data_IF_150182288434
#
_entry.id   IF_150182288434
#
_cell.length_a   1.000
_cell.length_b   1.000
_cell.length_c   1.000
_cell.angle_alpha   90.00
_cell.angle_beta   90.00
_cell.angle_gamma   90.00
#
_symmetry.space_group_name_H-M   'P 1'
#
loop_
_entity.id
_entity.type
_entity.pdbx_description
1 polymer ?
#
# COMPACT_ATOMS: atom_id res chain seq x y z
N UNK A 1 22.68 -12.87 5.53
CA UNK A 1 22.08 -12.49 5.44
C UNK A 1 21.49 -12.39 5.27
N UNK A 2 20.85 -12.01 5.12
CA UNK A 2 19.94 -12.09 5.09
C UNK A 2 19.18 -12.09 5.04
N UNK A 3 18.65 -12.08 4.65
CA UNK A 3 17.80 -11.28 4.05
C UNK A 3 16.43 -12.06 4.07
N UNK A 4 15.84 -12.59 4.84
CA UNK A 4 14.98 -13.18 5.41
C UNK A 4 13.62 -12.22 5.43
N UNK A 5 13.71 -11.58 4.71
CA UNK A 5 12.30 -10.57 4.84
C UNK A 5 11.17 -11.34 3.71
N UNK A 6 9.94 -11.67 4.46
CA UNK A 6 8.68 -12.51 3.73
C UNK A 6 8.05 -11.54 3.70
N UNK A 7 7.19 -12.22 2.91
CA UNK A 7 5.84 -11.53 2.47
C UNK A 7 4.69 -12.39 2.76
N UNK A 8 3.52 -11.62 3.17
CA UNK A 8 2.20 -12.14 3.46
C UNK A 8 1.31 -11.41 2.85
N UNK A 9 -0.01 -12.11 3.42
CA UNK A 9 -1.24 -11.15 3.35
C UNK A 9 -1.26 -10.48 4.84
N UNK A 10 -1.67 -9.12 4.82
CA UNK A 10 -1.94 -8.44 5.71
C UNK A 10 -3.19 -9.09 6.30
N UNK A 11 -3.58 -9.35 7.60
CA UNK A 11 -4.37 -9.37 8.31
C UNK A 11 -4.77 -8.41 9.51
N UNK A 12 -5.80 -8.48 10.12
CA UNK A 12 -6.30 -7.49 11.40
C UNK A 12 -5.63 -7.27 12.17
N UNK A 13 -4.76 -8.59 12.58
CA UNK A 13 -3.99 -8.49 14.06
C UNK A 13 -2.68 -7.90 13.59
N UNK A 14 -2.34 -7.40 12.27
CA UNK A 14 -1.09 -6.64 11.61
C UNK A 14 -1.36 -5.12 11.62
N UNK A 15 -2.90 -4.73 12.42
CA UNK A 15 -3.60 -3.26 12.56
C UNK A 15 -2.35 -2.17 13.18
N UNK A 16 -1.87 -2.88 14.24
CA UNK A 16 -1.10 -1.47 15.44
C UNK A 16 0.02 -1.52 14.85
N UNK A 17 0.89 -2.40 14.26
CA UNK A 17 2.28 -2.42 13.86
C UNK A 17 1.86 -1.56 12.57
N UNK A 18 1.15 -1.69 11.78
CA UNK A 18 1.08 -1.20 10.19
C UNK A 18 0.87 -0.13 10.79
N UNK A 19 -0.01 0.79 11.76
CA UNK A 19 -0.32 2.32 12.03
C UNK A 19 1.04 3.06 12.09
N UNK A 20 1.84 2.12 13.33
CA UNK A 20 3.15 2.83 13.57
C UNK A 20 4.13 3.28 12.84
N UNK A 21 3.96 2.00 11.89
CA UNK A 21 4.86 1.99 10.69
C UNK A 21 4.12 3.42 9.48
N UNK A 22 3.37 3.37 9.63
CA UNK A 22 2.50 5.11 8.65
C UNK A 22 3.02 6.01 9.87
N UNK A 23 2.70 5.69 10.73
CA UNK A 23 3.10 7.18 11.27
C UNK A 23 4.43 7.67 11.14
N UNK A 24 5.43 6.70 11.04
CA UNK A 24 7.09 7.08 11.16
C UNK A 24 7.74 7.55 9.20
N UNK A 25 6.57 7.07 8.83
CA UNK A 25 7.16 6.97 6.91
C UNK A 25 6.25 8.53 6.09
N UNK A 26 7.29 9.09 5.61
CA UNK A 26 6.79 10.24 4.75
C UNK A 26 5.91 10.07 4.19
N UNK A 27 5.13 10.84 3.91
CA UNK A 27 3.88 11.16 2.81
C UNK A 27 2.32 9.82 3.21
N UNK A 28 2.62 9.42 4.22
CA UNK A 28 1.07 8.47 4.65
C UNK A 28 0.38 9.51 5.72
N UNK A 29 -0.42 9.82 5.35
CA UNK A 29 -1.65 10.40 5.92
C UNK A 29 -2.75 9.63 6.11
N UNK A 30 -2.48 9.20 7.81
CA UNK A 30 -4.05 8.86 8.26
C UNK A 30 -5.23 9.48 8.60
N UNK A 31 -6.11 9.30 7.71
CA UNK A 31 -7.31 10.04 7.69
C UNK A 31 -8.51 8.91 7.68
N UNK A 32 -9.94 9.26 7.47
CA UNK A 32 -11.18 8.72 7.84
C UNK A 32 -11.14 7.34 6.45
N UNK A 33 -11.46 6.52 7.43
CA UNK A 33 -11.19 4.80 6.85
C UNK A 33 -9.78 4.50 7.66
N UNK A 34 -9.24 4.72 7.73
CA UNK A 34 -7.52 4.28 8.37
C UNK A 34 -8.56 3.21 10.05
N UNK A 35 -9.34 3.81 10.58
CA UNK A 35 -9.41 3.25 12.07
C UNK A 35 -9.89 1.66 12.00
N UNK A 36 -9.35 0.85 12.88
CA UNK A 36 -9.50 -0.74 12.99
C UNK A 36 -10.39 -1.36 12.33
N UNK A 37 -11.84 -0.69 12.81
CA UNK A 37 -12.85 -1.08 11.89
C UNK A 37 -13.07 -1.27 10.51
N UNK A 38 -12.55 0.22 9.78
CA UNK A 38 -12.91 0.20 8.64
C UNK A 38 -11.81 -0.41 8.17
N UNK A 39 -10.51 -0.74 8.02
CA UNK A 39 -10.12 -1.42 7.72
C UNK A 39 -9.90 -3.26 7.69
N UNK A 40 -10.65 -3.62 8.64
CA UNK A 40 -10.76 -4.63 8.74
C UNK A 40 -12.38 -5.29 8.00
N UNK A 41 -12.92 -4.11 7.58
CA UNK A 41 -14.31 -4.71 6.96
C UNK A 41 -13.55 -4.52 5.68
N UNK A 42 -12.12 -3.53 5.18
CA UNK A 42 -11.69 -3.23 3.82
C UNK A 42 -10.94 -4.58 3.50
N UNK A 43 -10.81 -5.20 4.39
CA UNK A 43 -9.44 -6.81 4.16
C UNK A 43 -10.83 -7.55 4.02
N UNK A 44 -11.93 -7.65 4.53
CA UNK A 44 -13.20 -8.73 3.98
C UNK A 44 -13.47 -8.52 2.58
N UNK A 45 -13.63 -7.23 2.11
CA UNK A 45 -14.06 -6.98 0.90
C UNK A 45 -12.80 -7.87 -0.23
N UNK A 46 -11.64 -7.36 0.16
CA UNK A 46 -10.55 -7.17 -0.59
C UNK A 46 -9.78 -8.41 -0.27
N UNK A 47 -10.19 -9.63 0.32
CA UNK A 47 -9.55 -10.57 0.31
C UNK A 47 -7.97 -11.06 -0.52
N UNK A 48 -6.70 -11.10 0.21
CA UNK A 48 -5.28 -11.61 -0.68
C UNK A 48 -4.87 -10.18 -1.20
N UNK A 49 -5.48 -9.64 -1.29
CA UNK A 49 -4.53 -8.12 -2.03
C UNK A 49 -3.52 -7.33 -0.85
N UNK A 50 -4.21 -7.09 0.13
CA UNK A 50 -3.08 -6.46 0.75
C UNK A 50 -2.11 -6.94 1.37
N UNK A 51 -1.36 -6.57 1.66
CA UNK A 51 0.38 -7.34 2.00
C UNK A 51 1.22 -6.76 2.92
N UNK A 52 2.03 -7.30 3.69
CA UNK A 52 2.69 -6.83 4.56
C UNK A 52 4.47 -7.89 4.03
N UNK A 53 5.50 -7.04 4.46
CA UNK A 53 6.53 -7.47 4.46
C UNK A 53 7.51 -7.45 6.40
N UNK A 54 7.96 -9.08 6.51
CA UNK A 54 8.16 -8.88 7.55
C UNK A 54 10.37 -9.27 7.84
N UNK A 55 10.58 -8.51 8.62
CA UNK A 55 12.06 -9.17 9.24
C UNK A 55 11.80 -9.87 10.66
N UNK A 56 11.80 -11.72 10.54
CA UNK A 56 11.16 -12.08 11.96
C UNK A 56 10.07 -11.86 11.87
N UNK A 57 9.59 -11.29 13.05
CA UNK A 57 8.68 -10.88 13.32
C UNK A 57 7.52 -9.66 13.33
N UNK A 58 8.80 -8.57 13.08
CA UNK A 58 8.81 -7.20 12.29
C UNK A 58 8.22 -7.10 11.66
N UNK A 59 6.77 -6.59 11.54
CA UNK A 59 6.48 -5.54 10.13
C UNK A 59 7.16 -4.33 9.73
N UNK A 60 7.57 -4.46 8.59
CA UNK A 60 8.72 -3.77 7.84
C UNK A 60 8.66 -2.83 6.72
N UNK A 61 6.97 -3.68 6.14
CA UNK A 61 6.56 -2.83 5.37
C UNK A 61 5.01 -3.21 4.96
N UNK A 62 4.55 -1.94 4.56
CA UNK A 62 2.75 -2.52 4.42
C UNK A 62 2.17 -1.95 3.08
N UNK A 63 1.40 -2.74 2.63
CA UNK A 63 0.69 -2.10 1.24
C UNK A 63 -0.76 -2.48 1.52
N UNK A 64 -1.92 -1.69 1.61
CA UNK A 64 -3.02 -1.73 1.35
C UNK A 64 -3.68 -2.14 0.05
N UNK A 65 -4.51 -3.08 -0.36
CA UNK A 65 -4.13 -2.94 -1.95
C UNK A 65 -6.35 -3.10 -1.92
N UNK A 66 -6.79 -2.84 -2.82
CA UNK A 66 -8.33 -3.21 -3.07
C UNK A 66 -9.25 -2.67 -4.26
N UNK A 67 -10.38 -3.24 -4.79
CA UNK A 67 -11.09 -3.00 -6.26
C UNK A 67 -12.17 -2.35 -5.67
N UNK A 68 -12.82 -2.20 -6.54
CA UNK A 68 -14.83 -1.83 -7.06
C UNK A 68 -15.08 -2.41 -7.69
N UNK A 69 -14.59 -3.87 -8.40
CA UNK A 69 -14.92 -4.40 -9.44
C UNK A 69 -14.59 -4.04 -10.60
N UNK A 70 -13.56 -2.88 -10.99
CA UNK A 70 -13.50 -2.04 -12.00
C UNK A 70 -11.88 -1.61 -11.90
N UNK A 71 -11.73 -0.97 -11.26
CA UNK A 71 -10.25 -0.78 -10.55
C UNK A 71 -9.88 -0.38 -9.82
N UNK A 72 -8.52 -1.17 -9.50
CA UNK A 72 -7.80 -1.29 -8.25
C UNK A 72 -6.98 -0.21 -7.47
N UNK A 73 -6.72 -0.07 -6.23
CA UNK A 73 -5.98 0.85 -5.60
C UNK A 73 -4.97 0.80 -4.58
N UNK A 74 -4.25 1.27 -4.11
CA UNK A 74 -3.01 0.91 -3.38
C UNK A 74 -2.80 2.12 -2.93
N UNK A 75 -3.13 1.78 -1.28
CA UNK A 75 -2.95 2.70 -0.60
C UNK A 75 -2.05 2.65 0.18
N UNK A 76 -1.46 3.62 1.16
CA UNK A 76 -0.35 3.42 2.25
C UNK A 76 0.57 2.68 1.90
N UNK A 77 1.19 2.36 0.74
CA UNK A 77 2.62 1.43 0.82
C UNK A 77 3.59 2.24 1.56
N UNK A 78 4.35 1.69 2.44
CA UNK A 78 5.06 2.09 3.55
C UNK A 78 6.11 1.20 3.84
N UNK A 79 7.28 1.73 3.86
CA UNK A 79 8.79 0.74 4.10
C UNK A 79 9.72 1.43 5.08
N UNK A 80 9.89 1.00 6.09
CA UNK A 80 10.73 1.37 7.11
C UNK A 80 12.03 1.63 6.95
N UNK A 81 12.20 3.11 7.27
CA UNK A 81 13.40 3.52 6.31
C UNK A 81 14.60 3.02 6.50
N UNK A 82 15.12 1.56 7.64
CA UNK A 82 15.81 0.98 7.84
C UNK A 82 15.84 0.20 6.63
N UNK A 83 15.15 -0.02 6.26
CA UNK A 83 14.79 -1.53 5.13
C UNK A 83 14.83 -0.62 3.53
N UNK A 84 15.12 0.74 3.41
CA UNK A 84 14.65 1.16 2.36
C UNK A 84 15.88 0.55 1.49
N UNK A 85 15.40 1.00 0.12
CA UNK A 85 16.86 0.55 -1.07
C UNK A 85 17.09 -1.09 -1.35
N UNK A 86 16.34 -1.76 -0.49
CA UNK A 86 16.40 -3.43 -0.82
C UNK A 86 15.28 -3.82 -1.93
N UNK A 87 14.01 -3.14 -2.49
CA UNK A 87 13.18 -3.35 -3.74
C UNK A 87 11.84 -3.79 -2.72
N UNK A 88 11.69 -4.02 -1.49
CA UNK A 88 10.59 -4.23 -0.74
C UNK A 88 9.17 -3.53 -1.25
N UNK A 89 9.58 -2.10 -1.22
CA UNK A 89 8.45 -1.33 -1.96
C UNK A 89 7.76 -2.13 -2.86
N UNK A 90 8.79 -2.38 -4.14
CA UNK A 90 8.68 -2.57 -5.17
C UNK A 90 7.46 -4.38 -5.08
N UNK A 91 8.00 -5.02 -4.12
CA UNK A 91 7.84 -6.67 -4.15
C UNK A 91 6.04 -6.44 -3.61
N UNK A 92 5.95 -5.79 -2.67
CA UNK A 92 4.95 -5.60 -2.45
C UNK A 92 3.90 -4.88 -2.90
N UNK A 93 4.24 -3.97 -3.95
CA UNK A 93 3.54 -3.45 -5.01
C UNK A 93 2.69 -4.55 -5.77
N UNK A 94 4.27 -5.15 -6.65
CA UNK A 94 4.26 -6.37 -7.83
C UNK A 94 2.92 -7.57 -6.96
N UNK A 95 2.93 -7.66 -5.52
CA UNK A 95 2.46 -8.90 -4.98
C UNK A 95 1.04 -8.19 -5.40
N UNK A 96 0.37 -6.77 -4.92
CA UNK A 96 -0.61 -6.47 -5.08
C UNK A 96 -1.30 -6.34 -6.46
N UNK A 97 -0.65 -6.16 -7.15
CA UNK A 97 -0.59 -6.10 -8.87
C UNK A 97 -1.53 -7.37 -9.04
N UNK A 98 -0.77 -8.32 -8.61
CA UNK A 98 -0.51 -9.62 -9.23
C UNK A 98 -1.97 -10.26 -8.73
N UNK A 99 -2.26 -9.80 -7.70
CA UNK A 99 -3.83 -10.10 -7.10
C UNK A 99 -4.80 -9.91 -7.54
N UNK A 100 -4.92 -7.95 -7.79
CA UNK A 100 -5.62 -7.36 -9.03
C UNK A 100 -5.93 -8.16 -10.10
N UNK A 101 -4.64 -8.52 -10.94
CA UNK A 101 -4.65 -9.32 -12.18
C UNK A 101 -5.41 -10.71 -11.88
N UNK A 102 -5.05 -11.23 -11.00
CA UNK A 102 -6.16 -12.49 -10.70
C UNK A 102 -7.39 -12.21 -10.46
N UNK A 103 -8.06 -11.05 -9.87
CA UNK A 103 -9.23 -10.36 -10.05
C UNK A 103 -9.79 -9.91 -11.14
N UNK A 104 -9.40 -9.96 -12.05
CA UNK A 104 -10.06 -9.69 -13.56
C UNK A 104 -9.77 -8.34 -14.02
N UNK A 105 -9.23 -7.70 -12.84
CA UNK A 105 -8.54 -5.94 -12.51
C UNK A 105 -7.73 -5.50 -13.47
N UNK A 106 -8.16 -4.40 -14.56
CA UNK A 106 -6.66 -4.46 -15.96
C UNK A 106 -6.37 -3.06 -15.35
N UNK A 107 -6.77 -2.15 -14.61
CA UNK A 107 -6.24 -0.71 -14.07
C UNK A 107 -6.10 -0.59 -12.47
N UNK A 108 -4.89 -0.25 -12.10
CA UNK A 108 -4.62 0.35 -10.71
C UNK A 108 -4.73 1.90 -10.70
N UNK A 109 -5.44 2.45 -9.84
CA UNK A 109 -4.83 3.90 -9.33
C UNK A 109 -4.12 3.84 -7.82
N UNK A 110 -2.98 5.00 -8.00
CA UNK A 110 -3.06 5.16 -6.63
C UNK A 110 -2.94 7.27 -6.36
N UNK A 111 -2.95 7.69 -5.06
CA UNK A 111 -2.76 8.78 -4.87
C UNK A 111 -1.53 9.14 -4.06
N UNK A 112 -0.63 10.34 -4.73
CA UNK A 112 0.18 10.80 -4.26
C UNK A 112 0.34 11.85 -4.26
N UNK A 113 0.82 12.64 -2.90
CA UNK A 113 0.97 13.96 -2.77
C UNK A 113 1.63 14.63 -3.60
N UNK A 114 0.96 15.43 -4.51
CA UNK A 114 2.04 16.65 -5.28
C UNK A 114 3.00 17.34 -5.08
N UNK A 115 3.71 17.60 -3.70
CA UNK A 115 4.33 17.83 -3.31
C UNK A 115 5.60 16.74 -2.64
N UNK A 116 5.19 15.62 -2.85
CA UNK A 116 6.14 14.22 -2.41
C UNK A 116 7.06 14.00 -3.59
N UNK A 117 7.97 14.68 -4.15
CA UNK A 117 9.27 13.94 -4.98
C UNK A 117 9.61 12.56 -5.21
N UNK A 118 9.91 12.51 -3.54
CA UNK A 118 10.55 11.24 -3.79
C UNK A 118 9.44 9.80 -3.57
N UNK A 119 7.97 10.03 -3.52
CA UNK A 119 7.04 9.21 -3.61
C UNK A 119 6.83 8.90 -4.94
N UNK A 120 6.83 10.39 -5.75
CA UNK A 120 6.03 10.30 -7.31
C UNK A 120 7.13 9.64 -7.69
N UNK A 121 8.56 9.72 -7.41
CA UNK A 121 9.70 9.02 -8.60
C UNK A 121 9.92 7.68 -8.32
N UNK A 122 9.26 6.90 -6.88
CA UNK A 122 8.86 5.39 -6.41
C UNK A 122 8.14 5.11 -7.85
N UNK A 123 7.17 5.72 -7.78
CA UNK A 123 6.10 5.12 -8.59
C UNK A 123 6.04 5.31 -9.82
N UNK A 124 7.15 6.28 -10.61
CA UNK A 124 7.52 6.23 -11.98
C UNK A 124 8.46 5.62 -12.15
N UNK A 125 9.27 5.24 -11.17
CA UNK A 125 10.04 4.19 -11.61
C UNK A 125 10.01 2.67 -11.55
N UNK A 126 8.41 2.58 -10.95
CA UNK A 126 7.81 1.92 -11.18
C UNK A 126 6.97 1.01 -12.62
N UNK A 127 6.87 1.94 -13.42
CA UNK A 127 6.20 2.20 -14.63
C UNK A 127 4.62 3.07 -14.32
N UNK A 128 4.44 3.57 -12.85
CA UNK A 128 3.05 4.09 -13.17
C UNK A 128 3.31 5.89 -13.90
N UNK A 129 2.41 6.28 -14.67
CA UNK A 129 2.24 7.67 -14.92
C UNK A 129 1.40 8.40 -14.56
N UNK A 130 1.87 9.28 -14.51
CA UNK A 130 1.02 10.77 -13.70
C UNK A 130 -0.30 11.64 -14.31
N UNK A 131 -1.21 11.63 -14.19
CA UNK A 131 -2.35 12.02 -14.77
C UNK A 131 -2.59 13.52 -14.40
N UNK A 132 -1.80 14.13 -14.71
CA UNK A 132 -2.00 15.84 -13.92
C UNK A 132 -3.16 16.57 -14.52
N UNK A 133 -3.70 16.12 -15.40
CA UNK A 133 -5.40 16.76 -15.97
C UNK A 133 -6.33 16.07 -14.81
N UNK A 134 -6.02 15.09 -14.10
CA UNK A 134 -7.07 14.79 -13.26
C UNK A 134 -6.67 14.99 -11.66
N UNK A 135 -7.95 15.89 -11.09
CA UNK A 135 -7.70 16.19 -9.54
C UNK A 135 -8.50 15.06 -8.53
N UNK A 136 -8.30 15.27 -7.45
CA UNK A 136 -8.85 14.54 -6.16
C UNK A 136 -9.29 15.62 -5.60
N UNK A 137 -11.21 14.74 -5.70
CA UNK A 137 -11.88 15.90 -4.77
C UNK A 137 -12.72 14.84 -3.96
N UNK A 138 -12.53 15.47 -2.47
CA UNK A 138 -13.53 14.46 -1.57
C UNK A 138 -14.77 15.15 -1.30
N UNK A 139 -15.86 14.96 -0.50
CA UNK A 139 -16.51 14.66 0.10
C UNK A 139 -17.05 14.29 1.38
N UNK A 140 -17.46 14.43 2.47
CA UNK A 140 -17.89 13.86 3.58
C UNK A 140 -19.63 13.66 3.21
N UNK A 141 -19.55 12.36 3.83
CA UNK A 141 -21.25 11.59 3.55
C UNK A 141 -21.32 11.24 4.60
#
# INVERSE_FOLDING_TARGET
MSDKIITREFSIGDYDPAVDLWKRVEGVEIAEGDDRESVSQFLLRNPGLSRVALDGEKIIGVAICGHDGRRGYIYHLAVDRDYEGRGIGRRLQDESLQGLRKAGIQRALILVAADNPRGRGFWRNCGWEENPEALSMGKDV
#
